data_IF_442372369124
#
_entry.id   IF_442372369124
#
_cell.length_a   1.000
_cell.length_b   1.000
_cell.length_c   1.000
_cell.angle_alpha   90.00
_cell.angle_beta   90.00
_cell.angle_gamma   90.00
#
_symmetry.space_group_name_H-M   'P 1'
#
loop_
_entity.id
_entity.type
_entity.pdbx_description
1 polymer ?
#
# COMPACT_ATOMS: atom_id res chain seq x y z
N UNK A 1 4.80 -1.09 23.06
CA UNK A 1 3.97 -0.42 22.05
C UNK A 1 4.91 0.11 20.94
N UNK A 2 6.19 0.19 20.75
CA UNK A 2 6.62 0.88 19.51
C UNK A 2 6.89 -0.51 18.40
N UNK A 3 7.41 -1.27 18.88
CA UNK A 3 7.16 -2.64 17.80
C UNK A 3 5.60 -2.45 16.71
N UNK A 4 4.74 -2.04 17.28
CA UNK A 4 3.54 -2.35 17.02
C UNK A 4 3.69 -0.64 15.41
N UNK A 5 3.80 0.19 16.12
CA UNK A 5 4.36 1.24 15.40
C UNK A 5 5.37 1.43 14.20
N UNK A 6 6.10 0.81 14.58
CA UNK A 6 7.58 0.86 13.29
C UNK A 6 6.85 -0.20 12.32
N UNK A 7 6.42 -1.66 12.64
CA UNK A 7 5.68 -2.82 12.02
C UNK A 7 4.37 -1.75 11.00
N UNK A 8 3.77 -1.24 11.66
CA UNK A 8 2.66 -0.28 11.12
C UNK A 8 3.13 0.79 9.82
N UNK A 9 4.02 1.41 9.86
CA UNK A 9 4.49 2.33 9.63
C UNK A 9 5.20 1.89 8.80
N UNK A 10 6.37 0.85 8.29
CA UNK A 10 6.77 0.27 6.88
C UNK A 10 6.04 -0.70 6.31
N UNK A 11 4.79 -1.30 6.82
CA UNK A 11 3.84 -1.98 5.90
C UNK A 11 3.08 -0.73 5.42
N UNK A 12 2.70 -0.12 6.18
CA UNK A 12 1.52 0.89 5.28
C UNK A 12 2.30 1.63 4.44
N UNK A 13 3.35 1.93 4.42
CA UNK A 13 5.02 2.68 3.21
C UNK A 13 4.97 1.57 2.00
N UNK A 14 5.07 0.26 2.31
CA UNK A 14 5.55 -0.14 0.82
C UNK A 14 4.54 -0.42 0.55
N UNK A 15 2.98 -0.87 1.18
CA UNK A 15 1.44 -0.99 0.77
C UNK A 15 1.06 0.48 -0.11
N UNK A 16 1.66 1.31 0.16
CA UNK A 16 1.33 2.78 -0.42
C UNK A 16 2.29 2.94 -1.62
N UNK A 17 3.75 2.48 -1.43
CA UNK A 17 4.47 2.40 -2.52
C UNK A 17 4.08 1.35 -3.77
N UNK A 18 3.28 0.29 -3.32
CA UNK A 18 2.62 -0.40 -4.56
C UNK A 18 1.69 -0.31 -4.72
N UNK A 19 0.66 0.81 -4.07
CA UNK A 19 -0.45 1.06 -5.19
C UNK A 19 -0.45 2.29 -6.14
N UNK A 20 0.78 3.27 -5.37
CA UNK A 20 1.02 4.38 -6.47
C UNK A 20 1.48 3.57 -7.95
N UNK A 21 2.14 2.86 -7.86
CA UNK A 21 2.52 1.76 -9.27
C UNK A 21 1.70 1.38 -9.99
N UNK A 22 0.43 1.11 -9.24
CA UNK A 22 -1.05 0.60 -9.89
C UNK A 22 -1.76 1.59 -10.21
N UNK A 23 -2.02 3.35 -10.06
CA UNK A 23 -2.72 4.37 -10.34
C UNK A 23 -1.78 4.98 -11.46
N UNK A 24 0.03 4.75 -11.41
CA UNK A 24 0.89 5.53 -12.42
C UNK A 24 0.57 4.82 -13.46
N UNK A 25 0.19 3.45 -13.49
CA UNK A 25 0.40 2.41 -14.94
C UNK A 25 -1.09 3.13 -15.34
N UNK A 26 -2.64 2.72 -14.52
CA UNK A 26 -3.84 2.76 -15.09
C UNK A 26 -4.15 4.44 -15.54
N UNK A 27 -3.40 5.18 -15.04
CA UNK A 27 -4.14 6.84 -15.16
C UNK A 27 -3.72 7.10 -16.43
N UNK A 28 -4.06 7.14 -17.36
CA UNK A 28 -3.91 8.34 -18.78
C UNK A 28 -3.61 9.90 -18.34
N UNK A 29 -3.36 10.28 -17.10
CA UNK A 29 -3.67 11.54 -16.62
C UNK A 29 -1.93 12.22 -16.95
N UNK A 30 -2.15 13.38 -17.00
CA UNK A 30 -0.37 14.52 -17.05
C UNK A 30 0.51 13.79 -15.54
N UNK A 31 1.68 14.02 -15.30
CA UNK A 31 2.41 13.30 -13.99
C UNK A 31 1.93 14.57 -13.05
N UNK A 32 2.14 15.53 -12.80
CA UNK A 32 1.28 15.77 -11.84
C UNK A 32 0.48 15.53 -10.81
N UNK A 33 -0.92 14.98 -11.73
CA UNK A 33 -1.87 14.53 -11.29
C UNK A 33 -1.76 13.53 -10.60
N UNK A 34 -1.43 12.63 -11.24
CA UNK A 34 -0.96 11.08 -10.99
C UNK A 34 -0.33 11.45 -10.13
N UNK A 35 1.23 11.87 -9.72
CA UNK A 35 1.65 12.24 -8.25
C UNK A 35 0.23 12.68 -7.10
N UNK A 36 0.21 13.50 -7.45
CA UNK A 36 -0.98 13.93 -6.61
C UNK A 36 -2.27 13.03 -6.56
N UNK A 37 -2.72 12.21 -6.72
CA UNK A 37 -3.66 11.16 -6.91
C UNK A 37 -2.88 9.74 -6.51
N UNK A 38 -1.34 9.51 -6.49
CA UNK A 38 -1.13 8.37 -5.70
C UNK A 38 -0.95 9.25 -4.52
N UNK A 39 0.15 10.26 -4.02
CA UNK A 39 0.15 10.64 -2.57
C UNK A 39 -1.25 10.57 -1.60
N UNK A 40 -2.14 11.05 -2.41
CA UNK A 40 -3.68 11.30 -1.46
C UNK A 40 -3.79 9.51 -1.25
N UNK A 41 -4.17 9.09 -2.24
CA UNK A 41 -4.63 7.31 -2.34
C UNK A 41 -3.89 6.88 -0.88
N UNK A 42 -2.25 6.78 -1.35
CA UNK A 42 -1.04 6.19 -0.30
C UNK A 42 -1.56 6.84 1.20
N UNK A 43 -1.80 8.45 1.39
CA UNK A 43 -2.01 8.26 2.88
C UNK A 43 -3.31 7.64 3.14
N UNK A 44 -4.10 7.57 2.50
CA UNK A 44 -5.61 6.97 2.87
C UNK A 44 -5.19 5.44 3.52
N UNK A 45 -4.75 4.68 2.65
CA UNK A 45 -4.14 3.47 2.97
C UNK A 45 -3.25 3.38 4.17
N UNK A 46 -2.37 4.23 4.27
CA UNK A 46 -1.29 4.19 5.15
C UNK A 46 -2.01 4.47 6.69
N UNK A 47 -2.71 5.20 6.50
CA UNK A 47 -3.71 5.66 7.35
C UNK A 47 -4.72 4.64 8.55
N UNK A 48 -5.13 4.16 6.67
CA UNK A 48 -5.73 2.99 7.47
C UNK A 48 -4.80 1.77 7.93
N UNK A 49 -3.75 1.16 7.65
CA UNK A 49 -2.76 0.18 8.00
C UNK A 49 -2.70 0.77 9.13
N UNK A 50 -2.26 1.87 9.81
CA UNK A 50 -2.22 2.33 10.57
C UNK A 50 -2.94 2.06 11.97
N UNK A 51 -4.13 2.37 11.53
CA UNK A 51 -5.49 2.09 12.51
C UNK A 51 -5.92 0.94 12.80
N UNK A 52 -5.48 -0.22 11.79
CA UNK A 52 -5.63 -1.53 11.61
C UNK A 52 -4.50 -1.98 12.38
N UNK A 53 -3.33 -1.47 12.30
CA UNK A 53 -2.53 -2.36 13.12
C UNK A 53 -2.46 -2.18 14.87
N UNK A 54 -3.05 -0.89 15.02
CA UNK A 54 -3.46 -0.38 16.35
C UNK A 54 -4.83 -1.24 16.69
N UNK A 55 -5.48 -1.62 16.64
CA UNK A 55 -6.73 -2.19 16.81
C UNK A 55 -6.51 -3.73 17.45
N UNK A 56 -5.57 -4.46 16.71
CA UNK A 56 -5.15 -6.05 16.96
C UNK A 56 -4.16 -5.99 18.37
N UNK A 57 -4.33 -6.79 19.15
CA UNK A 57 -3.78 -7.06 20.26
C UNK A 57 -2.44 -7.55 19.74
N UNK A 58 -2.11 -8.12 18.46
CA UNK A 58 -1.15 -8.87 18.35
C UNK A 58 -0.75 -8.04 17.06
N UNK A 59 0.50 -8.43 17.18
CA UNK A 59 1.30 -7.47 16.20
C UNK A 59 1.90 -8.32 14.85
N UNK A 60 1.88 -9.55 15.15
CA UNK A 60 2.19 -10.84 13.94
C UNK A 60 1.03 -11.20 13.32
N UNK A 61 -0.68 -11.10 14.03
CA UNK A 61 -1.51 -11.58 12.93
C UNK A 61 -1.56 -10.09 12.28
N UNK A 62 -1.68 -8.99 13.08
CA UNK A 62 -1.94 -7.93 12.03
C UNK A 62 -0.87 -7.29 10.36
N UNK A 63 0.34 -8.29 10.73
CA UNK A 63 1.61 -8.53 9.66
C UNK A 63 1.19 -9.10 8.79
N UNK A 64 0.52 -10.85 8.76
CA UNK A 64 -0.15 -11.61 7.87
C UNK A 64 -0.75 -10.85 7.25
N UNK A 65 -2.08 -10.56 7.65
CA UNK A 65 -2.89 -9.49 6.41
C UNK A 65 -2.37 -8.54 6.08
N UNK A 66 -1.44 -7.54 6.48
CA UNK A 66 -0.91 -6.49 5.51
C UNK A 66 -0.04 -7.35 4.52
N UNK A 67 0.60 -8.51 4.76
CA UNK A 67 1.59 -8.90 3.58
C UNK A 67 0.78 -9.90 3.07
N UNK A 68 -0.65 -10.18 3.36
CA UNK A 68 -1.59 -10.75 1.87
C UNK A 68 -2.04 -9.63 1.04
N UNK A 69 -1.99 -8.32 1.84
CA UNK A 69 -2.64 -7.38 0.75
C UNK A 69 -2.08 -6.62 0.40
N UNK A 70 0.10 -6.59 0.74
CA UNK A 70 0.96 -6.88 -0.24
C UNK A 70 1.40 -7.73 -1.15
N UNK A 71 1.10 -9.04 -1.30
CA UNK A 71 1.38 -10.02 -2.33
C UNK A 71 0.03 -9.86 -3.26
N UNK A 72 -1.15 -9.67 -2.80
CA UNK A 72 -2.30 -9.14 -3.61
C UNK A 72 -2.00 -7.93 -4.73
N UNK A 73 -1.39 -6.76 -4.26
CA UNK A 73 -1.25 -5.49 -4.77
C UNK A 73 -0.17 -5.91 -5.95
N UNK A 74 0.79 -6.70 -5.14
CA UNK A 74 2.23 -6.80 -6.04
C UNK A 74 2.11 -8.01 -7.55
N UNK A 75 0.89 -8.92 -7.33
CA UNK A 75 0.76 -9.30 -8.30
C UNK A 75 -0.13 -9.10 -9.26
N UNK A 76 -1.12 -8.00 -8.77
CA UNK A 76 -2.02 -6.87 -9.56
C UNK A 76 -1.19 -6.38 -10.51
N UNK A 77 -0.15 -5.46 -9.95
CA UNK A 77 1.07 -5.10 -10.46
C UNK A 77 2.02 -5.99 -11.79
N UNK A 78 2.08 -6.88 -11.37
CA UNK A 78 2.93 -7.93 -12.35
C UNK A 78 2.28 -8.49 -12.97
N UNK A 79 0.83 -8.46 -12.92
CA UNK A 79 -0.35 -8.78 -13.91
C UNK A 79 -0.54 -7.52 -15.08
N UNK A 80 -0.25 -6.06 -14.26
CA UNK A 80 -0.81 -4.77 -15.17
C UNK A 80 0.57 -5.00 -16.00
N UNK A 81 1.99 -5.05 -15.56
CA UNK A 81 3.29 -5.10 -16.13
C UNK A 81 3.07 -6.11 -17.72
N UNK A 82 2.98 -7.44 -17.23
CA UNK A 82 3.02 -8.25 -18.36
C UNK A 82 1.66 -7.40 -19.66
N UNK A 83 0.61 -7.06 -19.31
CA UNK A 83 -0.40 -6.66 -19.77
C UNK A 83 0.13 -5.92 -21.23
N UNK A 84 1.11 -4.52 -20.52
CA UNK A 84 1.00 -3.19 -21.25
C UNK A 84 2.69 -3.73 -21.89
N UNK A 85 3.54 -4.97 -21.61
CA UNK A 85 4.65 -4.96 -22.68
C UNK A 85 3.98 -5.32 -24.08
#
# INVERSE_FOLDING_TARGET
MWPKSVAAFLWGLVLAISLMLIVFRILPAAVDVKLFVGLMLGFCVWVGVMTFCYSRNSAKAASVVCVKWLMASSLINALLFFSQT
#
